data_IF_806912246576
#
_entry.id   IF_806912246576
#
_cell.length_a   1.000
_cell.length_b   1.000
_cell.length_c   1.000
_cell.angle_alpha   90.00
_cell.angle_beta   90.00
_cell.angle_gamma   90.00
#
_symmetry.space_group_name_H-M   'P 1'
#
loop_
_entity.id
_entity.type
_entity.pdbx_description
1 polymer ?
#
# COMPACT_ATOMS: atom_id res chain seq x y z
N UNK A 1 29.32 -13.56 -46.60
CA UNK A 1 28.88 -13.74 -45.49
C UNK A 1 29.18 -12.51 -44.86
N UNK A 2 28.68 -11.29 -44.39
CA UNK A 2 27.78 -11.38 -43.15
C UNK A 2 26.72 -10.08 -43.25
N UNK A 3 25.71 -9.93 -43.80
CA UNK A 3 24.84 -9.24 -43.51
C UNK A 3 23.95 -8.92 -42.42
N UNK A 4 23.70 -10.43 -41.86
CA UNK A 4 23.14 -10.67 -40.77
C UNK A 4 23.57 -10.12 -39.42
N UNK A 5 24.59 -9.79 -39.37
CA UNK A 5 25.13 -9.34 -37.78
C UNK A 5 24.86 -8.36 -37.66
N UNK A 6 25.16 -7.06 -38.42
CA UNK A 6 24.43 -6.15 -38.07
C UNK A 6 22.81 -5.64 -38.12
N UNK A 7 22.33 -6.15 -38.80
CA UNK A 7 21.06 -6.15 -38.53
C UNK A 7 20.61 -6.29 -37.50
N UNK A 8 20.90 -7.52 -37.05
CA UNK A 8 20.57 -8.23 -35.09
C UNK A 8 21.07 -7.72 -34.39
N UNK A 9 22.50 -6.61 -34.48
CA UNK A 9 22.66 -6.12 -33.50
C UNK A 9 22.17 -4.34 -33.52
N UNK A 10 21.29 -4.21 -34.53
CA UNK A 10 20.80 -2.36 -34.77
C UNK A 10 18.95 -3.07 -34.03
N UNK A 11 18.45 -4.45 -34.65
CA UNK A 11 17.41 -4.50 -34.09
C UNK A 11 17.52 -4.40 -32.31
N UNK A 12 18.83 -5.27 -31.79
CA UNK A 12 18.86 -5.56 -30.04
C UNK A 12 19.33 -4.12 -29.97
N UNK A 13 19.62 -3.15 -30.48
CA UNK A 13 20.10 -2.12 -30.50
C UNK A 13 18.52 -0.93 -29.85
N UNK A 14 17.44 -0.92 -30.46
CA UNK A 14 15.98 -0.54 -30.41
C UNK A 14 15.58 -1.05 -29.58
N UNK A 15 15.92 -2.42 -29.22
CA UNK A 15 14.88 -3.29 -28.06
C UNK A 15 15.20 -2.70 -26.87
N UNK A 16 16.62 -2.69 -26.63
CA UNK A 16 17.53 -2.03 -25.37
C UNK A 16 16.78 -0.70 -25.57
N UNK A 17 16.95 0.17 -26.21
CA UNK A 17 16.29 1.64 -26.24
C UNK A 17 15.18 1.67 -26.07
N UNK A 18 14.05 1.26 -26.39
CA UNK A 18 12.80 1.29 -26.24
C UNK A 18 12.60 0.68 -24.83
N UNK A 19 12.92 -0.23 -24.46
CA UNK A 19 12.69 -0.95 -22.42
C UNK A 19 13.56 0.10 -21.73
N UNK A 20 14.61 0.77 -22.10
CA UNK A 20 15.28 2.28 -21.38
C UNK A 20 14.22 3.11 -20.98
N UNK A 21 13.56 3.37 -22.34
CA UNK A 21 12.59 4.57 -22.33
C UNK A 21 10.98 4.01 -21.55
N UNK A 22 11.16 2.65 -21.53
CA UNK A 22 9.47 2.24 -21.06
C UNK A 22 10.10 2.25 -19.57
N UNK A 23 11.41 2.16 -19.28
CA UNK A 23 11.70 1.44 -17.84
C UNK A 23 12.13 3.17 -16.78
N UNK A 24 12.45 4.28 -17.83
CA UNK A 24 12.43 5.46 -17.52
C UNK A 24 10.71 5.92 -17.34
N UNK A 25 9.93 5.63 -17.81
CA UNK A 25 8.93 6.67 -17.84
C UNK A 25 7.93 5.96 -17.02
N UNK A 26 7.87 4.41 -16.83
CA UNK A 26 7.58 3.77 -15.69
C UNK A 26 7.61 3.87 -14.29
N UNK A 27 9.02 4.37 -14.57
CA UNK A 27 9.66 4.69 -13.46
C UNK A 27 9.11 6.26 -12.72
N UNK A 28 9.08 6.70 -13.85
CA UNK A 28 8.47 8.33 -13.62
C UNK A 28 6.99 8.22 -12.89
N UNK A 29 6.24 7.45 -14.06
CA UNK A 29 5.03 7.42 -13.71
C UNK A 29 4.61 7.10 -11.78
N UNK A 30 5.46 5.64 -11.44
CA UNK A 30 5.66 5.44 -10.34
C UNK A 30 6.01 5.97 -9.32
N UNK A 31 6.90 7.03 -9.63
CA UNK A 31 7.55 7.58 -8.04
C UNK A 31 5.87 8.85 -8.28
N UNK A 32 5.53 9.40 -9.60
CA UNK A 32 4.63 10.31 -9.20
C UNK A 32 2.98 9.64 -8.85
N UNK A 33 2.70 8.88 -8.61
CA UNK A 33 1.66 8.13 -8.24
C UNK A 33 2.05 7.47 -6.56
N UNK A 34 3.39 7.12 -6.31
CA UNK A 34 3.42 6.84 -4.83
C UNK A 34 4.11 8.31 -4.34
N UNK A 35 4.20 9.72 -4.80
CA UNK A 35 4.57 10.99 -4.12
C UNK A 35 2.85 11.28 -3.99
N UNK A 36 2.27 11.24 -4.88
CA UNK A 36 0.73 11.87 -4.76
C UNK A 36 -0.15 10.86 -3.49
N UNK A 37 0.59 9.25 -3.33
CA UNK A 37 -0.02 8.64 -2.47
C UNK A 37 0.73 8.55 -1.08
N UNK A 38 1.94 9.13 -0.93
CA UNK A 38 2.50 9.06 0.11
C UNK A 38 2.92 10.38 0.83
N UNK A 39 2.61 11.65 0.30
CA UNK A 39 2.91 12.92 1.45
C UNK A 39 2.22 13.43 1.98
N UNK A 40 0.90 13.21 2.20
CA UNK A 40 -0.47 14.11 3.18
C UNK A 40 -0.39 13.58 4.02
N UNK A 41 -0.64 14.12 5.32
CA UNK A 41 -0.65 13.92 6.83
C UNK A 41 -2.52 12.73 6.62
N UNK A 42 -2.44 11.66 6.32
CA UNK A 42 -3.32 10.65 5.96
C UNK A 42 -4.31 10.43 7.67
N UNK A 43 -3.42 10.87 8.59
CA UNK A 43 -4.25 10.69 9.69
C UNK A 43 -4.61 11.90 10.16
N UNK A 44 -4.45 13.55 9.86
CA UNK A 44 -5.26 14.06 9.64
C UNK A 44 -6.16 14.52 9.18
N UNK A 45 -5.87 13.83 7.66
CA UNK A 45 -7.07 13.81 6.78
C UNK A 45 -8.40 13.22 7.23
N UNK A 46 -7.96 11.83 8.00
CA UNK A 46 -9.20 10.99 7.89
C UNK A 46 -9.92 11.10 9.46
N UNK A 47 -9.05 11.96 10.39
CA UNK A 47 -9.93 12.44 11.26
C UNK A 47 -10.58 13.64 11.30
N UNK A 48 -10.06 14.86 10.17
CA UNK A 48 -10.99 15.42 9.76
C UNK A 48 -12.57 15.07 8.89
N UNK A 49 -12.21 14.06 7.89
CA UNK A 49 -13.38 13.53 7.33
C UNK A 49 -14.44 12.41 8.58
N UNK A 50 -14.06 12.16 9.10
CA UNK A 50 -14.56 11.10 10.38
C UNK A 50 -15.24 12.28 11.03
N UNK A 51 -14.82 13.72 11.77
CA UNK A 51 -15.58 14.58 12.37
C UNK A 51 -16.32 15.14 11.19
N UNK A 52 -16.20 15.48 9.47
CA UNK A 52 -16.94 16.42 9.19
C UNK A 52 -18.36 14.95 8.95
N UNK A 53 -18.33 13.89 8.76
CA UNK A 53 -19.29 12.90 8.88
C UNK A 53 -20.17 13.05 10.44
N UNK A 54 -19.69 12.95 11.22
CA UNK A 54 -20.07 13.17 12.67
C UNK A 54 -20.87 14.73 12.67
N UNK A 55 -20.55 15.61 12.45
CA UNK A 55 -21.22 16.78 11.82
C UNK A 55 -22.24 16.58 11.32
N UNK A 56 -22.34 16.38 10.03
CA UNK A 56 -23.47 15.97 8.93
C UNK A 56 -24.45 15.04 9.58
N UNK A 57 -23.93 14.13 10.57
CA UNK A 57 -24.86 13.25 11.11
C UNK A 57 -25.98 13.79 11.86
N UNK A 58 -24.94 14.69 13.01
CA UNK A 58 -25.73 15.64 14.10
C UNK A 58 -26.47 16.39 13.46
N UNK A 59 -26.26 17.07 12.18
CA UNK A 59 -27.56 18.20 11.92
C UNK A 59 -28.47 17.29 10.98
N UNK A 60 -28.55 16.69 10.06
CA UNK A 60 -29.14 15.74 9.65
C UNK A 60 -30.45 14.91 10.37
N UNK A 61 -29.79 14.91 11.41
CA UNK A 61 -30.91 13.98 12.36
C UNK A 61 -31.14 15.02 13.70
N UNK A 62 -30.64 16.66 13.47
CA UNK A 62 -30.87 17.59 14.62
C UNK A 62 -30.80 16.90 16.21
N UNK A 63 -29.68 16.35 16.15
CA UNK A 63 -29.35 15.78 17.48
C UNK A 63 -29.70 16.95 18.65
N UNK A 64 -29.60 16.60 20.00
CA UNK A 64 -29.85 17.56 20.92
C UNK A 64 -28.48 17.73 21.77
N UNK A 65 -27.84 18.31 22.52
CA UNK A 65 -26.47 18.34 22.82
C UNK A 65 -25.96 17.08 23.86
N UNK A 66 -27.74 16.45 24.28
CA UNK A 66 -27.36 15.26 25.25
C UNK A 66 -26.78 14.33 23.99
N UNK A 67 -28.18 14.60 23.23
CA UNK A 67 -28.04 12.95 22.07
C UNK A 67 -26.20 13.17 21.25
N UNK A 68 -25.77 14.06 21.13
CA UNK A 68 -24.93 14.43 20.48
C UNK A 68 -23.35 13.59 21.32
N UNK A 69 -23.54 13.83 22.95
CA UNK A 69 -22.57 13.27 23.27
C UNK A 69 -22.68 12.12 23.37
N UNK A 70 -23.64 11.08 23.66
CA UNK A 70 -24.22 9.88 23.76
C UNK A 70 -23.47 9.37 22.64
N UNK A 71 -23.97 10.01 21.20
CA UNK A 71 -23.66 9.05 19.93
C UNK A 71 -21.90 9.33 19.93
N UNK A 72 -21.38 10.23 20.57
CA UNK A 72 -20.05 10.51 20.28
C UNK A 72 -19.22 9.54 21.04
N UNK A 73 -19.70 8.80 22.46
CA UNK A 73 -19.18 7.97 23.06
C UNK A 73 -19.53 6.72 22.61
N UNK A 74 -20.79 6.49 21.81
CA UNK A 74 -20.91 4.69 21.15
C UNK A 74 -19.62 4.95 19.99
N UNK A 75 -19.53 6.06 19.65
CA UNK A 75 -18.31 5.78 18.21
C UNK A 75 -17.26 5.48 18.63
N UNK A 76 -16.75 6.43 19.70
CA UNK A 76 -15.57 6.28 20.51
C UNK A 76 -15.14 4.20 20.91
N UNK A 77 -16.07 4.54 22.07
CA UNK A 77 -16.11 3.18 22.56
C UNK A 77 -15.58 1.84 21.09
N UNK A 78 -16.64 1.88 19.88
CA UNK A 78 -16.79 1.32 18.93
C UNK A 78 -14.96 1.21 18.28
N UNK A 79 -15.01 2.33 17.90
CA UNK A 79 -13.57 2.42 17.86
C UNK A 79 -11.85 1.43 18.30
N UNK A 80 -12.54 1.69 19.55
CA UNK A 80 -11.40 1.30 21.04
C UNK A 80 -11.61 -0.42 20.62
N UNK A 81 -12.85 -0.96 20.84
CA UNK A 81 -12.86 -2.28 20.68
C UNK A 81 -12.51 -3.04 19.28
N UNK A 82 -12.34 -2.33 18.00
CA UNK A 82 -11.96 -2.28 16.92
C UNK A 82 -10.50 -2.30 16.68
N UNK A 83 -9.74 -1.35 17.53
CA UNK A 83 -8.43 -1.17 17.76
C UNK A 83 -8.13 -2.67 18.37
N UNK A 84 -8.74 -2.99 19.70
CA UNK A 84 -8.24 -3.87 20.30
C UNK A 84 -8.65 -5.47 19.19
N UNK A 85 -9.46 -5.36 18.77
CA UNK A 85 -9.71 -6.35 17.82
C UNK A 85 -8.39 -6.36 16.57
N UNK A 86 -8.18 -5.45 16.10
CA UNK A 86 -7.00 -5.58 15.07
C UNK A 86 -6.16 -5.56 15.40
N UNK A 87 -5.27 -5.47 17.03
CA UNK A 87 -4.22 -6.13 17.47
C UNK A 87 -4.30 -7.69 17.97
N UNK A 88 -5.47 -7.81 17.92
CA UNK A 88 -5.68 -9.27 18.48
C UNK A 88 -5.30 -10.50 17.20
N UNK A 89 -6.00 -9.81 15.78
CA UNK A 89 -5.91 -10.48 14.77
C UNK A 89 -4.67 -10.04 14.02
N UNK A 90 -4.14 -9.19 14.21
CA UNK A 90 -3.20 -8.96 13.44
C UNK A 90 -1.64 -10.09 13.36
N UNK A 91 -1.23 -10.89 14.28
CA UNK A 91 -0.29 -11.94 14.68
C UNK A 91 -0.84 -13.51 13.36
N UNK A 92 -2.74 -13.26 13.92
CA UNK A 92 -3.37 -14.35 13.43
C UNK A 92 -3.04 -14.79 11.50
N UNK A 93 -2.57 -13.37 11.14
CA UNK A 93 -2.77 -13.26 9.41
C UNK A 93 -1.20 -13.73 9.22
N UNK A 94 -0.63 -13.47 9.92
CA UNK A 94 1.14 -13.77 10.03
C UNK A 94 1.45 -14.75 9.37
N UNK A 95 1.29 -16.06 10.05
CA UNK A 95 1.67 -17.58 9.99
C UNK A 95 1.02 -17.79 8.23
N UNK A 96 -0.25 -17.42 7.43
CA UNK A 96 -0.85 -17.64 6.52
C UNK A 96 -0.07 -17.19 5.44
N UNK A 97 0.74 -15.54 5.82
CA UNK A 97 1.65 -15.17 5.19
C UNK A 97 2.73 -15.72 4.85
N UNK A 98 3.01 -15.80 5.61
CA UNK A 98 4.86 -16.89 6.04
C UNK A 98 4.64 -18.22 4.90
N UNK A 99 3.54 -18.64 4.98
CA UNK A 99 3.44 -19.69 4.24
C UNK A 99 3.27 -19.72 3.13
N UNK A 100 2.49 -18.58 2.56
CA UNK A 100 2.25 -18.17 0.98
C UNK A 100 3.74 -17.97 0.16
N UNK A 101 3.88 -16.98 0.97
CA UNK A 101 5.49 -16.07 0.42
C UNK A 101 6.41 -17.80 0.74
N UNK A 102 6.07 -18.74 1.46
CA UNK A 102 7.21 -19.87 1.15
C UNK A 102 6.73 -20.59 -0.21
N UNK A 103 5.45 -20.87 -0.38
CA UNK A 103 5.50 -21.78 -1.39
C UNK A 103 5.56 -20.79 -2.84
N UNK A 104 5.16 -19.78 -3.03
CA UNK A 104 5.47 -18.58 -3.95
C UNK A 104 7.06 -18.87 -4.13
N UNK A 105 7.83 -18.81 -3.64
CA UNK A 105 9.22 -18.53 -3.81
C UNK A 105 9.50 -19.92 -4.22
N UNK A 106 8.86 -21.15 -3.90
CA UNK A 106 9.27 -22.58 -4.55
C UNK A 106 9.08 -22.68 -5.64
N UNK A 107 8.28 -21.86 -6.49
CA UNK A 107 7.85 -22.12 -8.25
C UNK A 107 8.64 -21.08 -8.77
N UNK A 108 10.10 -20.15 -7.99
CA UNK A 108 10.28 -19.15 -8.88
C UNK A 108 11.75 -19.95 -9.20
N UNK A 109 12.27 -19.25 -10.26
CA UNK A 109 13.65 -19.57 -10.42
C UNK A 109 14.81 -18.73 -9.16
N UNK A 110 15.95 -19.11 -9.48
CA UNK A 110 16.69 -18.40 -8.61
C UNK A 110 16.70 -16.96 -8.44
N UNK A 111 16.83 -16.43 -9.96
CA UNK A 111 17.13 -15.26 -10.12
C UNK A 111 15.28 -14.76 -10.18
N UNK A 112 14.37 -14.93 -9.97
CA UNK A 112 12.88 -14.58 -9.90
C UNK A 112 12.69 -14.33 -8.05
N UNK A 113 13.64 -15.50 -7.54
CA UNK A 113 13.46 -15.66 -5.93
C UNK A 113 14.03 -14.24 -5.71
N UNK A 114 15.52 -13.62 -6.03
CA UNK A 114 16.12 -12.81 -5.50
C UNK A 114 15.02 -11.62 -5.34
N UNK A 115 14.37 -10.72 -6.90
CA UNK A 115 13.60 -10.29 -7.11
C UNK A 115 12.38 -10.39 -6.10
N UNK A 116 11.95 -11.32 -5.90
CA UNK A 116 10.43 -11.42 -4.81
C UNK A 116 11.11 -11.17 -3.38
N UNK A 117 12.28 -11.75 -3.04
CA UNK A 117 12.81 -11.27 -1.58
C UNK A 117 12.74 -9.66 -1.46
N UNK A 118 13.52 -9.51 -2.57
CA UNK A 118 13.66 -7.72 -2.69
C UNK A 118 12.02 -7.27 -2.40
N UNK A 119 11.05 -7.76 -2.78
CA UNK A 119 9.66 -7.15 -3.08
C UNK A 119 9.44 -7.38 -1.45
N UNK A 120 9.42 -8.29 -0.83
CA UNK A 120 9.04 -8.43 0.36
C UNK A 120 9.21 -7.74 0.95
N UNK A 121 10.91 -7.76 1.11
CA UNK A 121 11.19 -6.67 2.14
C UNK A 121 10.95 -5.61 1.93
N UNK A 122 11.20 -4.47 0.78
CA UNK A 122 10.14 -2.69 0.98
C UNK A 122 8.54 -3.32 1.35
N UNK A 123 7.76 -4.33 1.11
CA UNK A 123 6.53 -4.46 1.62
C UNK A 123 6.56 -4.80 3.43
N UNK A 124 7.23 -5.26 4.35
CA UNK A 124 7.27 -5.75 5.13
C UNK A 124 7.89 -3.88 5.56
N UNK A 125 9.13 -3.86 5.46
CA UNK A 125 9.61 -2.09 5.27
C UNK A 125 7.94 -1.09 5.86
N UNK A 126 7.88 -1.08 4.39
CA UNK A 126 6.32 -0.29 4.65
C UNK A 126 5.06 -0.74 5.79
N UNK A 127 5.19 -1.74 5.97
CA UNK A 127 4.25 -2.03 7.36
C UNK A 127 4.79 -1.81 8.48
N UNK A 128 6.43 -1.92 8.79
CA UNK A 128 6.38 -1.82 10.08
C UNK A 128 6.65 0.18 10.12
N UNK A 129 6.71 0.88 9.16
CA UNK A 129 6.61 1.84 9.19
C UNK A 129 4.91 2.99 9.57
N UNK A 130 4.26 2.06 8.61
CA UNK A 130 2.27 2.02 9.05
C UNK A 130 2.40 1.58 10.29
N UNK A 131 3.12 0.88 11.17
CA UNK A 131 2.73 0.11 12.63
C UNK A 131 3.22 1.16 13.61
N UNK A 132 4.57 2.17 13.83
CA UNK A 132 4.91 2.78 14.12
C UNK A 132 4.56 3.94 14.13
N UNK A 133 3.59 4.25 13.45
CA UNK A 133 2.33 5.55 13.11
C UNK A 133 1.58 5.38 13.77
N UNK A 134 1.22 4.27 14.40
CA UNK A 134 -0.44 4.31 15.19
C UNK A 134 0.34 3.95 16.58
#
# INVERSE_FOLDING_TARGET
>A
MTLQGRTKLKMWLVLVAVFVLGSVTGAALTGLYRSRAAGGDRSETREKAMHERFEKMRTELKLTDEQTKAVQAVIDETRNEYRALRTELRPRFEEPRQKARARIRALLTPEQQQKFDGMIAQQDAQRDEQKSRH
#
